data_IF_026556298891
#
_entry.id   IF_026556298891
#
_cell.length_a   1.000
_cell.length_b   1.000
_cell.length_c   1.000
_cell.angle_alpha   90.00
_cell.angle_beta   90.00
_cell.angle_gamma   90.00
#
_symmetry.space_group_name_H-M   'P 1'
#
loop_
_entity.id
_entity.type
_entity.pdbx_description
1 polymer ?
#
# COMPACT_ATOMS: atom_id res chain seq x y z
N UNK A 1 22.91 -15.89 -2.50
CA UNK A 1 21.14 -15.95 -3.46
C UNK A 1 21.00 -17.53 -3.32
N UNK A 2 19.78 -18.10 -4.05
CA UNK A 2 19.44 -19.30 -3.98
C UNK A 2 20.18 -20.26 -5.29
N UNK A 3 19.80 -19.48 -6.50
CA UNK A 3 19.87 -19.84 -7.59
C UNK A 3 18.68 -20.75 -8.61
N UNK A 4 17.73 -19.51 -8.20
CA UNK A 4 16.39 -19.54 -8.68
C UNK A 4 15.91 -18.59 -9.60
N UNK A 5 17.23 -18.06 -10.58
CA UNK A 5 16.89 -17.17 -10.90
C UNK A 5 15.35 -17.10 -12.14
N UNK A 6 15.09 -18.37 -12.82
CA UNK A 6 14.23 -18.28 -13.38
C UNK A 6 12.77 -18.70 -12.61
N UNK A 7 12.99 -19.49 -11.70
CA UNK A 7 11.45 -19.65 -11.04
C UNK A 7 11.26 -18.01 -10.40
N UNK A 8 12.22 -17.36 -10.05
CA UNK A 8 11.85 -15.79 -9.54
C UNK A 8 11.65 -15.41 -10.28
N UNK A 9 11.91 -15.42 -12.04
CA UNK A 9 11.54 -14.61 -13.16
C UNK A 9 9.88 -14.76 -12.94
N UNK A 10 9.67 -16.26 -13.37
CA UNK A 10 8.20 -17.09 -13.31
C UNK A 10 7.06 -16.57 -12.55
N UNK A 11 7.75 -16.53 -11.37
CA UNK A 11 6.65 -15.44 -9.87
C UNK A 11 6.67 -14.38 -10.11
N UNK A 12 7.46 -13.52 -10.70
CA UNK A 12 7.05 -12.28 -10.73
C UNK A 12 6.54 -11.50 -12.07
N UNK A 13 6.58 -12.66 -13.12
CA UNK A 13 5.54 -12.33 -14.26
C UNK A 13 4.15 -12.61 -13.54
N UNK A 14 3.84 -13.82 -13.09
CA UNK A 14 2.50 -13.85 -12.67
C UNK A 14 2.15 -13.03 -11.34
N UNK A 15 2.39 -12.73 -10.44
CA UNK A 15 2.78 -11.37 -9.55
C UNK A 15 2.04 -10.43 -10.14
N UNK A 16 3.30 -9.93 -11.16
CA UNK A 16 2.62 -8.58 -12.00
C UNK A 16 1.25 -9.26 -13.09
N UNK A 17 0.82 -10.45 -13.74
CA UNK A 17 -0.16 -10.09 -14.10
C UNK A 17 -1.38 -10.49 -13.18
N UNK A 18 -1.14 -10.97 -12.27
CA UNK A 18 -2.33 -10.81 -10.72
C UNK A 18 -2.71 -9.06 -10.81
N UNK A 19 -1.57 -8.88 -10.05
CA UNK A 19 -1.88 -7.01 -9.76
C UNK A 19 -2.31 -6.53 -10.64
N UNK A 20 -2.25 -6.63 -12.18
CA UNK A 20 -2.80 -5.76 -13.50
C UNK A 20 -4.54 -6.29 -13.32
N UNK A 21 -4.81 -7.78 -12.93
CA UNK A 21 -6.33 -7.96 -13.21
C UNK A 21 -6.97 -7.37 -11.72
N UNK A 22 -6.31 -7.40 -10.47
CA UNK A 22 -7.10 -6.68 -9.45
C UNK A 22 -6.88 -5.65 -9.73
N UNK A 23 -5.76 -5.07 -9.77
CA UNK A 23 -6.07 -2.82 -10.15
C UNK A 23 -7.36 -3.03 -10.86
N UNK A 24 -7.53 -3.22 -12.02
CA UNK A 24 -8.29 -3.45 -12.69
C UNK A 24 -9.81 -3.63 -12.27
N UNK A 25 -10.24 -4.73 -11.28
CA UNK A 25 -11.33 -5.12 -10.48
C UNK A 25 -11.71 -3.65 -9.46
N UNK A 26 -10.37 -3.24 -8.70
CA UNK A 26 -10.58 -2.51 -7.62
C UNK A 26 -10.97 -1.36 -8.40
N UNK A 27 -10.62 -0.41 -9.27
CA UNK A 27 -10.53 0.36 -10.13
C UNK A 27 -12.15 0.93 -10.65
N UNK A 28 -12.52 -0.41 -10.91
CA UNK A 28 -14.01 -0.57 -11.68
C UNK A 28 -15.03 -0.26 -10.24
N UNK A 29 -14.30 -0.56 -9.41
CA UNK A 29 -15.77 -0.32 -8.14
C UNK A 29 -15.46 1.04 -7.53
N UNK A 30 -14.02 1.66 -7.36
CA UNK A 30 -13.89 2.78 -6.67
C UNK A 30 -14.05 3.45 -7.67
N UNK A 31 -14.74 5.28 -6.66
CA UNK A 31 -15.60 5.99 -7.36
C UNK A 31 -14.24 7.06 -8.06
N UNK A 32 -14.32 7.84 -8.80
CA UNK A 32 -13.14 8.68 -9.44
C UNK A 32 -12.78 9.54 -8.53
N UNK A 33 -11.81 10.09 -8.00
CA UNK A 33 -10.90 10.82 -7.22
C UNK A 33 -11.36 10.60 -5.84
N UNK A 34 -11.32 9.77 -5.38
CA UNK A 34 -11.79 8.55 -4.10
C UNK A 34 -9.92 8.36 -3.89
N UNK A 35 -9.72 8.01 -2.34
CA UNK A 35 -8.35 7.74 -2.04
C UNK A 35 -8.98 6.83 -0.88
N UNK A 36 -7.96 6.30 -0.43
CA UNK A 36 -7.66 5.20 0.32
C UNK A 36 -6.86 5.27 1.79
N UNK A 37 -6.85 4.99 2.55
CA UNK A 37 -5.79 5.26 3.95
C UNK A 37 -5.45 4.06 4.51
N UNK A 38 -4.62 3.62 5.30
CA UNK A 38 -4.72 2.82 6.06
C UNK A 38 -4.28 3.09 7.95
N UNK A 39 -5.25 2.91 8.32
CA UNK A 39 -4.99 3.21 9.99
C UNK A 39 -4.16 2.07 10.98
N UNK A 40 -3.35 2.44 11.43
CA UNK A 40 -2.96 1.58 12.55
C UNK A 40 -3.51 2.18 13.58
N UNK A 41 -3.55 1.10 15.15
CA UNK A 41 -3.58 1.35 16.58
C UNK A 41 -2.80 0.39 16.80
N UNK A 42 -1.66 1.16 17.43
CA UNK A 42 -0.80 1.05 18.28
C UNK A 42 -0.43 1.42 19.84
N UNK A 43 -0.66 0.88 20.79
CA UNK A 43 -0.51 1.19 21.91
C UNK A 43 -1.47 2.66 22.68
N UNK A 44 -2.74 2.65 22.40
CA UNK A 44 -3.64 3.71 22.39
C UNK A 44 -3.27 4.67 21.16
N UNK A 45 -2.55 4.62 20.21
CA UNK A 45 -2.50 5.85 19.66
C UNK A 45 -2.56 5.43 18.29
N UNK A 46 -3.79 6.32 17.62
CA UNK A 46 -4.01 6.20 16.22
C UNK A 46 -2.91 6.71 15.49
N UNK A 47 -2.51 5.88 14.48
CA UNK A 47 -1.98 6.70 12.72
C UNK A 47 -1.97 5.75 11.63
N UNK A 48 -1.90 7.19 10.81
CA UNK A 48 -2.07 6.83 9.24
C UNK A 48 -0.68 6.09 8.94
N UNK A 49 -0.70 5.09 8.05
CA UNK A 49 0.79 4.74 7.69
C UNK A 49 0.84 4.59 6.31
N UNK A 50 1.75 4.65 5.72
CA UNK A 50 2.71 4.89 4.41
C UNK A 50 2.78 3.64 3.37
N UNK A 51 3.92 3.29 2.70
CA UNK A 51 3.84 2.09 1.95
C UNK A 51 4.48 1.32 2.34
N UNK A 52 5.45 1.67 3.28
CA UNK A 52 6.94 0.91 3.77
C UNK A 52 6.80 0.02 4.97
N UNK A 53 5.81 0.82 5.80
CA UNK A 53 4.99 0.31 6.91
C UNK A 53 5.19 -1.58 7.05
N UNK A 54 4.50 -2.00 6.09
CA UNK A 54 3.94 -3.33 5.80
C UNK A 54 1.89 -2.77 6.15
N UNK A 55 1.51 -3.83 6.78
CA UNK A 55 0.32 -3.77 6.55
C UNK A 55 -0.76 -3.26 5.34
N UNK A 56 -0.27 -4.08 4.32
CA UNK A 56 -0.79 -3.45 2.99
C UNK A 56 -0.49 -2.12 2.24
N UNK A 57 0.43 -1.18 2.92
CA UNK A 57 0.75 -0.46 2.11
C UNK A 57 1.52 -0.26 0.71
N UNK A 58 2.30 -1.23 0.65
CA UNK A 58 2.75 -1.79 -0.88
C UNK A 58 1.49 -1.93 -1.65
N UNK A 59 0.62 -3.33 -1.29
CA UNK A 59 -0.52 -3.17 -1.89
C UNK A 59 -1.28 -1.91 -2.58
N UNK A 60 -1.91 -1.53 -1.40
CA UNK A 60 -2.75 -0.42 -1.37
C UNK A 60 -2.19 0.57 -2.83
N UNK A 61 -1.10 1.05 -2.58
CA UNK A 61 -0.52 2.43 -3.13
C UNK A 61 0.76 2.00 -4.40
N UNK A 62 1.34 0.77 -4.50
CA UNK A 62 2.58 0.80 -5.42
C UNK A 62 1.89 -0.67 -5.90
N UNK A 63 1.21 -1.65 -5.67
CA UNK A 63 0.41 -2.71 -6.67
C UNK A 63 -0.79 -2.43 -7.05
N UNK A 64 -1.98 -2.06 -6.40
CA UNK A 64 -3.00 -1.67 -6.63
C UNK A 64 -3.07 0.36 -6.90
N UNK A 65 -2.08 0.64 -6.76
CA UNK A 65 -2.27 2.12 -7.34
C UNK A 65 -3.11 3.11 -6.78
N UNK A 66 -3.76 2.89 -5.68
CA UNK A 66 -5.26 3.99 -5.18
C UNK A 66 -4.28 4.94 -4.85
N UNK A 67 -5.24 6.07 -5.01
CA UNK A 67 -4.95 7.20 -4.54
C UNK A 67 -4.69 7.48 -3.45
N UNK A 68 -3.70 7.71 -2.32
CA UNK A 68 -2.77 7.95 -1.27
C UNK A 68 -4.00 9.57 -0.94
N UNK A 69 -4.57 9.88 0.42
CA UNK A 69 -4.50 10.94 0.77
C UNK A 69 -3.30 12.15 0.93
N UNK A 70 -3.65 13.40 0.71
CA UNK A 70 -2.20 14.22 0.80
C UNK A 70 -1.35 14.08 1.89
N UNK A 71 -1.84 13.34 3.30
CA UNK A 71 -1.12 13.21 4.12
C UNK A 71 0.11 11.97 4.21
N UNK A 72 -0.66 11.01 3.90
CA UNK A 72 -0.25 9.94 3.22
C UNK A 72 0.71 10.20 2.05
N UNK A 73 -0.11 10.73 1.51
CA UNK A 73 1.24 11.31 0.21
C UNK A 73 2.41 11.66 0.84
N UNK A 74 2.44 12.60 1.45
CA UNK A 74 3.58 13.16 2.27
C UNK A 74 4.55 12.19 3.43
N UNK A 75 3.72 11.34 3.50
CA UNK A 75 4.43 9.98 3.90
C UNK A 75 5.67 9.44 3.02
N UNK A 76 4.99 8.83 2.11
CA UNK A 76 5.58 8.05 1.06
C UNK A 76 6.59 9.05 0.31
N UNK A 77 6.75 10.11 0.16
CA UNK A 77 7.63 11.37 -0.30
C UNK A 77 8.50 11.36 0.26
N UNK A 78 8.43 11.19 1.79
CA UNK A 78 9.62 11.15 2.42
C UNK A 78 10.33 9.73 2.93
N UNK A 79 9.59 8.69 2.37
CA UNK A 79 10.29 7.63 3.18
C UNK A 79 9.85 7.47 4.12
N UNK A 80 8.78 7.78 4.78
CA UNK A 80 7.79 7.87 5.98
C UNK A 80 7.12 6.52 6.50
N UNK A 81 7.14 5.86 7.47
CA UNK A 81 6.62 4.68 7.74
C UNK A 81 5.06 4.74 8.52
N UNK A 82 5.12 5.98 9.34
CA UNK A 82 3.60 6.41 9.80
C UNK A 82 3.88 8.02 9.96
N UNK A 83 2.42 8.45 10.39
CA UNK A 83 2.20 9.83 11.18
C UNK A 83 1.09 9.37 12.34
N UNK A 84 1.47 9.66 13.48
CA UNK A 84 0.27 9.99 14.67
C UNK A 84 -0.57 10.91 14.38
N UNK A 85 -1.98 10.54 14.81
CA UNK A 85 -3.09 11.03 14.48
C UNK A 85 -3.83 11.58 15.69
N UNK A 86 -3.98 10.99 16.34
CA UNK A 86 -4.59 10.60 17.43
C UNK A 86 -3.72 10.01 18.58
N UNK A 87 -4.34 10.32 20.19
CA UNK A 87 -3.82 9.20 21.27
C UNK A 87 -5.38 9.17 21.84
N UNK A 88 -5.92 8.30 22.12
CA UNK A 88 -7.37 7.82 22.80
C UNK A 88 -6.82 7.26 23.93
N UNK A 89 -7.45 8.13 25.12
CA UNK A 89 -7.58 8.17 26.48
C UNK A 89 -8.45 7.54 27.15
#
# INVERSE_FOLDING_TARGET
MLGKDKEGAEWLEQFHKNADEARAKVNAVIPEGKSAAIIGIMDGTVGLLGDRFGRGGQALYNVLKLKPPERVQKLIDRDANSVQVKTIH
#
